data_IF_944230363358
#
_entry.id   IF_944230363358
#
_cell.length_a   1.000
_cell.length_b   1.000
_cell.length_c   1.000
_cell.angle_alpha   90.00
_cell.angle_beta   90.00
_cell.angle_gamma   90.00
#
_symmetry.space_group_name_H-M   'P 1'
#
loop_
_entity.id
_entity.type
_entity.pdbx_description
1 polymer ?
#
# COMPACT_ATOMS: atom_id res chain seq x y z
N UNK A 1 3.51 -20.65 -0.49
CA UNK A 1 3.31 -19.11 -0.32
C UNK A 1 4.00 -18.44 -1.81
N UNK A 2 3.70 -17.46 -2.67
CA UNK A 2 4.04 -16.36 -3.77
C UNK A 2 4.84 -16.11 -4.12
N UNK A 3 5.88 -16.27 -4.93
CA UNK A 3 6.83 -15.80 -5.58
C UNK A 3 7.35 -14.56 -5.13
N UNK A 4 8.24 -14.23 -5.39
CA UNK A 4 8.76 -12.41 -5.54
C UNK A 4 8.14 -11.70 -6.82
N UNK A 5 8.24 -12.50 -7.58
CA UNK A 5 7.74 -12.37 -9.06
C UNK A 5 6.26 -12.10 -9.17
N UNK A 6 5.19 -12.68 -8.27
CA UNK A 6 3.84 -12.87 -8.50
C UNK A 6 3.35 -11.75 -7.29
N UNK A 7 4.09 -11.26 -6.39
CA UNK A 7 3.88 -9.58 -5.96
C UNK A 7 4.16 -8.70 -6.70
N UNK A 8 4.86 -8.61 -7.88
CA UNK A 8 5.77 -7.69 -8.17
C UNK A 8 4.41 -7.61 -9.17
N UNK A 9 4.24 -8.70 -10.05
CA UNK A 9 2.46 -8.79 -11.12
C UNK A 9 1.21 -8.00 -10.62
N UNK A 10 0.85 -8.63 -9.43
CA UNK A 10 0.23 -8.26 -8.65
C UNK A 10 -0.33 -7.31 -8.19
N UNK A 11 1.11 -6.27 -7.53
CA UNK A 11 1.07 -5.11 -7.49
C UNK A 11 1.03 -3.78 -8.51
N UNK A 12 1.54 -4.39 -9.87
CA UNK A 12 1.41 -3.36 -10.88
C UNK A 12 0.21 -3.57 -11.53
N UNK A 13 -0.57 -5.00 -11.54
CA UNK A 13 -2.11 -5.23 -12.31
C UNK A 13 -2.66 -4.20 -10.84
N UNK A 14 -2.44 -4.45 -9.69
CA UNK A 14 -4.10 -3.39 -9.29
C UNK A 14 -3.55 -1.86 -9.29
N UNK A 15 -2.26 -1.24 -9.92
CA UNK A 15 -2.11 0.08 -10.35
C UNK A 15 -2.59 0.25 -11.05
N UNK A 16 -2.36 -0.61 -12.43
CA UNK A 16 -3.29 -0.53 -13.68
C UNK A 16 -4.95 -0.62 -13.50
N UNK A 17 -5.45 -1.38 -12.80
CA UNK A 17 -6.86 -1.66 -12.38
C UNK A 17 -6.89 -0.29 -12.15
N UNK A 18 -6.84 0.33 -10.80
CA UNK A 18 -6.59 1.40 -10.22
C UNK A 18 -6.81 2.82 -11.03
N UNK A 19 -6.07 2.63 -12.40
CA UNK A 19 -5.72 3.89 -13.05
C UNK A 19 -6.64 4.07 -13.49
N UNK A 20 -7.47 3.05 -14.28
CA UNK A 20 -8.50 2.43 -15.32
C UNK A 20 -9.87 3.22 -14.82
N UNK A 21 -9.72 3.44 -13.16
CA UNK A 21 -11.48 3.30 -12.85
C UNK A 21 -10.96 4.84 -11.55
N UNK A 22 -10.07 5.04 -11.59
CA UNK A 22 -10.12 6.47 -10.95
C UNK A 22 -10.73 7.32 -11.29
N UNK A 23 -11.34 7.53 -12.12
CA UNK A 23 -12.59 8.70 -12.35
C UNK A 23 -13.79 8.19 -11.91
N UNK A 24 -14.37 6.86 -12.28
CA UNK A 24 -15.94 6.81 -11.74
C UNK A 24 -15.93 6.08 -10.99
N UNK A 25 -15.25 5.36 -10.21
CA UNK A 25 -14.95 4.97 -8.96
C UNK A 25 -13.93 4.83 -8.17
N UNK A 26 -13.81 6.24 -7.62
CA UNK A 26 -12.36 6.94 -6.76
C UNK A 26 -12.11 6.06 -6.20
N UNK A 27 -13.20 5.35 -5.20
CA UNK A 27 -12.97 4.78 -3.45
C UNK A 27 -12.30 3.44 -3.75
N UNK A 28 -12.84 2.74 -5.03
CA UNK A 28 -12.01 1.73 -5.53
C UNK A 28 -11.00 1.91 -5.93
N UNK A 29 -10.22 2.96 -6.62
CA UNK A 29 -8.70 3.26 -7.03
C UNK A 29 -8.06 3.68 -5.94
N UNK A 30 -9.10 3.96 -4.87
CA UNK A 30 -8.08 4.23 -2.83
C UNK A 30 -7.52 2.80 -2.79
N UNK A 31 -8.47 1.84 -2.99
CA UNK A 31 -8.29 0.21 -2.48
C UNK A 31 -7.36 -0.45 -3.25
N UNK A 32 -7.07 -0.06 -4.51
CA UNK A 32 -6.97 -0.70 -5.21
C UNK A 32 -5.36 -0.09 -4.83
N UNK A 33 -4.56 0.92 -5.39
CA UNK A 33 -3.63 1.55 -4.42
C UNK A 33 -2.47 1.14 -3.30
N UNK A 34 -4.01 0.91 -2.19
CA UNK A 34 -3.32 -0.09 -1.11
C UNK A 34 -3.00 -1.18 -1.55
N UNK A 35 -3.70 -1.83 -1.83
CA UNK A 35 -3.39 -3.21 -2.77
C UNK A 35 -2.08 -3.18 -3.57
N UNK A 36 -2.06 -2.19 -4.59
CA UNK A 36 -0.49 -2.35 -5.29
C UNK A 36 0.52 -2.26 -4.13
N UNK A 37 0.64 -1.24 -2.99
CA UNK A 37 1.80 -0.73 -1.81
C UNK A 37 2.13 -2.09 -1.22
N UNK A 38 0.82 -2.74 -0.85
CA UNK A 38 0.70 -4.07 0.05
C UNK A 38 2.14 -4.76 -1.07
N UNK A 39 1.18 -5.41 -2.18
CA UNK A 39 2.64 -6.21 -2.90
C UNK A 39 3.54 -5.48 -3.59
N UNK A 40 4.01 -4.52 -3.16
CA UNK A 40 5.54 -3.90 -3.30
C UNK A 40 6.02 -4.09 -2.28
N UNK A 41 5.50 -3.99 -1.34
CA UNK A 41 6.38 -4.22 -0.04
C UNK A 41 6.53 -5.82 0.34
N UNK A 42 5.53 -6.30 0.24
CA UNK A 42 5.60 -8.24 0.16
C UNK A 42 6.75 -8.72 -0.92
N UNK A 43 6.95 -7.87 -2.09
CA UNK A 43 7.90 -8.35 -2.90
C UNK A 43 9.18 -8.15 -2.22
N UNK A 44 9.55 -6.62 -2.09
CA UNK A 44 10.82 -6.09 -1.33
C UNK A 44 10.89 -7.20 -0.02
N UNK A 45 10.45 -7.21 0.61
CA UNK A 45 10.64 -8.19 1.43
C UNK A 45 11.13 -9.54 1.49
N UNK A 46 10.63 -10.39 0.49
CA UNK A 46 10.80 -11.68 -0.19
C UNK A 46 12.37 -11.30 -0.93
N UNK A 47 12.55 -10.62 -2.15
CA UNK A 47 14.26 -10.16 -2.37
C UNK A 47 15.06 -10.34 -0.81
N UNK A 48 14.34 -9.51 -0.06
CA UNK A 48 15.41 -9.79 1.24
C UNK A 48 15.65 -10.73 1.89
N UNK A 49 14.95 -11.60 1.38
CA UNK A 49 14.54 -13.16 2.56
C UNK A 49 14.10 -13.11 3.75
N UNK A 50 13.11 -11.65 3.72
CA UNK A 50 12.03 -11.90 4.92
C UNK A 50 10.27 -12.27 4.26
N UNK A 51 9.78 -13.18 5.17
CA UNK A 51 8.72 -13.57 4.95
C UNK A 51 7.54 -12.71 6.38
N UNK A 52 7.37 -11.74 5.87
CA UNK A 52 6.75 -10.83 6.78
C UNK A 52 5.31 -11.49 7.49
N UNK A 53 4.88 -12.33 6.86
CA UNK A 53 3.56 -13.11 7.73
C UNK A 53 4.13 -14.29 8.91
N UNK A 54 5.20 -14.57 8.52
CA UNK A 54 5.90 -15.32 9.62
C UNK A 54 6.92 -14.55 11.07
N UNK A 55 8.08 -13.85 10.59
CA UNK A 55 8.60 -13.02 11.22
C UNK A 55 7.94 -11.59 11.90
N UNK A 56 7.00 -11.08 11.28
CA UNK A 56 6.23 -9.79 12.00
C UNK A 56 4.92 -10.49 12.31
N UNK A 57 4.73 -11.80 12.89
CA UNK A 57 2.75 -11.91 13.04
C UNK A 57 2.91 -11.03 13.94
N UNK A 58 1.86 -10.74 14.11
CA UNK A 58 1.13 -9.15 15.30
C UNK A 58 0.38 -9.85 16.11
N UNK A 59 0.03 -11.05 15.74
CA UNK A 59 -1.40 -11.86 16.59
C UNK A 59 -2.51 -11.29 15.98
N UNK A 60 -2.85 -10.06 15.71
CA UNK A 60 -3.88 -9.22 15.05
C UNK A 60 -4.14 -9.16 13.81
N UNK A 61 -3.61 -9.05 12.88
CA UNK A 61 -3.84 -9.28 11.49
C UNK A 61 -2.67 -9.08 10.54
N UNK A 62 -2.77 -9.41 9.29
CA UNK A 62 -1.68 -9.50 7.97
C UNK A 62 -1.33 -7.82 7.57
N UNK A 63 -2.36 -7.01 8.01
CA UNK A 63 -2.27 -5.94 7.51
C UNK A 63 -1.38 -4.85 8.73
N UNK A 64 -1.11 -5.26 10.05
CA UNK A 64 -0.51 -4.94 11.15
C UNK A 64 0.98 -5.55 10.98
N UNK A 65 0.88 -6.61 10.73
CA UNK A 65 2.30 -7.18 10.29
C UNK A 65 3.09 -6.53 9.37
N UNK A 66 2.60 -6.14 8.13
CA UNK A 66 3.60 -5.01 7.36
C UNK A 66 3.31 -3.93 7.42
N UNK A 67 2.56 -3.26 8.14
CA UNK A 67 3.05 -2.22 9.03
C UNK A 67 3.91 -1.99 9.82
N UNK A 68 4.02 -3.18 10.91
CA UNK A 68 5.40 -2.95 11.39
C UNK A 68 6.81 -3.29 10.70
N UNK A 69 6.47 -3.94 9.61
CA UNK A 69 7.49 -4.38 8.60
C UNK A 69 7.67 -3.32 8.20
N UNK A 70 7.14 -2.30 7.46
CA UNK A 70 7.64 -0.93 7.18
C UNK A 70 7.96 -0.17 7.99
N UNK A 71 7.23 0.15 9.43
CA UNK A 71 7.93 1.06 10.28
C UNK A 71 9.52 0.75 10.68
N UNK A 72 10.13 -0.42 10.50
CA UNK A 72 11.46 -1.01 10.89
C UNK A 72 12.09 -0.62 9.51
N UNK A 73 11.47 -1.67 8.83
CA UNK A 73 12.20 -0.91 7.37
C UNK A 73 12.89 0.78 7.17
N UNK A 74 11.69 1.63 7.68
CA UNK A 74 11.75 3.20 7.40
C UNK A 74 12.64 3.64 8.28
N UNK A 75 12.61 2.76 9.39
CA UNK A 75 13.79 3.42 10.49
C UNK A 75 15.38 2.82 9.79
N UNK A 76 15.62 1.42 9.41
CA UNK A 76 16.55 1.66 8.76
C UNK A 76 17.34 1.84 7.56
N UNK A 77 15.99 2.55 6.52
CA UNK A 77 16.46 3.17 5.52
C UNK A 77 16.86 4.80 5.84
N UNK A 78 16.14 5.29 6.74
CA UNK A 78 16.56 6.32 7.10
C UNK A 78 15.50 7.56 6.54
N UNK A 79 14.18 6.62 6.10
CA UNK A 79 13.27 6.91 4.90
C UNK A 79 11.57 7.24 5.79
N UNK A 80 11.33 7.94 6.88
CA UNK A 80 10.19 8.27 7.32
C UNK A 80 9.04 8.10 6.51
N UNK A 81 9.24 8.78 5.45
CA UNK A 81 8.33 9.22 4.13
C UNK A 81 7.65 7.55 3.27
N UNK A 82 8.53 6.91 3.57
CA UNK A 82 8.05 5.10 3.47
C UNK A 82 6.87 5.02 4.62
N UNK A 83 7.27 4.94 5.70
CA UNK A 83 6.33 5.28 6.56
C UNK A 83 4.55 5.76 6.48
N UNK A 84 4.99 7.25 6.28
CA UNK A 84 4.33 7.95 6.08
C UNK A 84 3.25 7.65 4.55
N UNK A 85 3.85 7.44 3.47
CA UNK A 85 3.26 6.87 2.46
C UNK A 85 2.45 5.51 2.26
N UNK A 86 2.46 4.47 3.40
CA UNK A 86 2.03 3.59 3.20
C UNK A 86 1.29 3.25 4.62
N UNK A 87 1.14 4.10 5.49
CA UNK A 87 0.36 3.91 6.53
C UNK A 87 -0.63 5.02 6.25
N UNK A 88 -0.47 5.98 5.36
CA UNK A 88 -1.88 6.99 4.60
C UNK A 88 -2.72 6.00 3.75
N UNK A 89 -2.02 5.16 2.91
CA UNK A 89 -2.49 4.13 1.61
C UNK A 89 -3.82 3.52 2.74
N UNK A 90 -3.09 2.94 3.98
CA UNK A 90 -4.02 1.81 5.08
C UNK A 90 -5.32 2.87 4.98
N UNK A 91 -4.84 3.82 5.69
CA UNK A 91 -5.98 4.68 6.54
C UNK A 91 -6.94 4.81 5.79
N UNK A 92 -6.35 5.62 4.19
CA UNK A 92 -7.68 5.98 2.92
C UNK A 92 -8.09 4.34 2.58
N UNK A 93 -7.78 3.50 2.51
CA UNK A 93 -8.22 2.41 2.54
C UNK A 93 -9.14 1.71 3.13
N UNK A 94 -9.27 1.66 4.79
CA UNK A 94 -10.08 1.63 5.33
C UNK A 94 -10.87 2.52 5.29
N UNK A 95 -10.89 3.75 4.94
CA UNK A 95 -12.16 4.57 5.14
C UNK A 95 -13.26 3.77 3.61
N UNK A 96 -12.33 4.21 2.32
CA UNK A 96 -12.82 3.36 0.92
C UNK A 96 -13.74 2.46 1.57
N UNK A 97 -13.35 1.35 1.95
CA UNK A 97 -14.31 0.13 2.39
C UNK A 97 -15.32 -0.09 3.64
N UNK A 98 -14.62 0.67 4.48
CA UNK A 98 -15.65 0.51 6.02
C UNK A 98 -16.23 1.78 6.40
N UNK A 99 -16.14 2.51 5.66
CA UNK A 99 -16.06 4.14 5.92
C UNK A 99 -16.55 4.27 7.40
N UNK A 100 -14.68 4.79 7.98
CA UNK A 100 -14.33 4.44 9.22
C UNK A 100 -14.08 6.43 9.00
N UNK A 101 -14.44 6.70 10.19
CA UNK A 101 -14.56 8.08 10.28
C UNK A 101 -15.10 9.09 9.43
N UNK A 102 -15.31 8.64 8.16
CA UNK A 102 -16.22 9.38 7.67
C UNK A 102 -18.42 8.98 7.54
N UNK A 103 -18.76 9.84 7.39
CA UNK A 103 -20.29 10.33 7.30
C UNK A 103 -21.19 10.42 5.93
N UNK A 104 -20.27 10.01 4.83
CA UNK A 104 -20.79 10.15 3.54
C UNK A 104 -20.51 8.66 3.29
N UNK A 105 -20.82 8.76 1.82
CA UNK A 105 -20.45 7.41 0.79
C UNK A 105 -18.73 7.62 0.74
N UNK A 106 -18.45 6.75 0.57
CA UNK A 106 -17.06 6.65 -0.11
C UNK A 106 -16.56 7.22 -1.33
N UNK A 107 -17.62 6.96 -2.34
CA UNK A 107 -17.70 7.58 -3.71
C UNK A 107 -17.58 8.92 -3.64
N UNK A 108 -18.61 9.66 -2.99
CA UNK A 108 -19.03 11.27 -2.41
C UNK A 108 -17.00 11.94 -1.83
N UNK A 109 -17.24 10.86 -1.15
CA UNK A 109 -15.55 11.21 -0.19
C UNK A 109 -14.18 11.16 -0.93
N UNK A 110 -14.01 10.43 -1.62
CA UNK A 110 -13.14 10.60 -2.46
C UNK A 110 -13.18 11.28 -4.23
N UNK A 111 -13.06 12.57 -3.61
CA UNK A 111 -12.46 14.01 -4.71
C UNK A 111 -10.93 13.17 -5.45
N UNK A 112 -11.07 14.26 -6.81
CA UNK A 112 -9.95 13.87 -7.53
C UNK A 112 -8.47 14.41 -6.96
N UNK A 113 -8.42 15.14 -6.27
CA UNK A 113 -7.67 15.75 -5.32
C UNK A 113 -6.78 14.42 -4.11
N UNK A 114 -7.57 13.70 -3.66
CA UNK A 114 -7.67 12.71 -2.76
C UNK A 114 -7.14 11.52 -3.45
N UNK A 115 -7.78 11.24 -4.21
CA UNK A 115 -7.16 9.86 -5.26
C UNK A 115 -5.74 9.88 -5.94
N UNK A 116 -5.51 11.54 -6.15
CA UNK A 116 -4.07 11.80 -6.49
C UNK A 116 -3.23 11.65 -5.54
N UNK A 117 -3.70 12.24 -4.40
CA UNK A 117 -2.55 11.90 -3.26
C UNK A 117 -2.54 10.49 -2.95
N UNK A 118 -3.25 9.44 -2.86
CA UNK A 118 -3.29 7.90 -2.82
C UNK A 118 -2.32 7.54 -3.69
N UNK A 119 -2.28 8.13 -5.18
CA UNK A 119 -1.57 7.86 -6.24
C UNK A 119 0.00 7.79 -5.68
N UNK A 120 0.37 9.31 -5.09
CA UNK A 120 1.29 10.06 -4.79
C UNK A 120 2.57 9.66 -3.93
N UNK A 121 1.23 8.82 -2.77
CA UNK A 121 1.78 8.01 -1.62
C UNK A 121 2.57 6.03 -2.38
N UNK A 122 1.57 5.64 -3.46
CA UNK A 122 1.87 4.51 -3.88
C UNK A 122 3.51 4.74 -4.76
N UNK A 123 3.36 6.43 -5.27
CA UNK A 123 4.53 6.59 -6.45
C UNK A 123 5.54 6.13 -5.16
N UNK A 124 5.71 6.76 -3.95
CA UNK A 124 6.48 7.08 -2.92
C UNK A 124 7.16 5.91 -2.02
N UNK A 125 6.07 5.08 -1.87
CA UNK A 125 6.22 3.62 -1.63
C UNK A 125 7.32 2.98 -2.57
N UNK A 126 7.15 3.15 -4.05
CA UNK A 126 7.68 2.47 -5.17
C UNK A 126 8.68 2.82 -5.25
N UNK A 127 9.39 3.83 -5.20
CA UNK A 127 10.35 4.80 -5.50
C UNK A 127 11.36 4.27 -4.07
N UNK A 128 10.73 4.30 -2.79
CA UNK A 128 11.93 4.50 -2.30
C UNK A 128 12.60 2.84 -2.14
N UNK A 129 11.55 2.12 -1.98
CA UNK A 129 11.80 0.42 -2.22
C UNK A 129 12.42 0.01 -3.64
N UNK A 130 12.34 0.77 -4.54
CA UNK A 130 13.26 0.71 -5.66
C UNK A 130 14.64 1.07 -5.62
N UNK A 131 15.04 2.01 -5.03
CA UNK A 131 16.30 2.50 -4.89
C UNK A 131 16.86 1.98 -3.92
N UNK A 132 16.87 0.86 -2.92
CA UNK A 132 17.69 0.39 -2.48
C UNK A 132 18.18 -1.10 -3.31
N UNK A 133 17.32 -1.39 -4.19
CA UNK A 133 17.48 -2.79 -5.08
C UNK A 133 18.66 -2.57 -6.32
N UNK A 134 18.38 -0.85 -6.54
CA UNK A 134 19.50 -0.43 -7.62
C UNK A 134 20.71 -0.48 -6.77
#
# INVERSE_FOLDING_TARGET
MASPQIHLEQAEHNERAASSVKLDYPDWAVTMYFYSALHWVEWYARLNGCDIAREYDSGRSKHDSRQQYVNQLAKELGHPSLRKAYQNLEIDSRKARYLSSINITAQTYYTQPKVTNCYKNLQTVKQLLREVIC
#
